data_IF_010460916608
#
_entry.id   IF_010460916608
#
_cell.length_a   1.000
_cell.length_b   1.000
_cell.length_c   1.000
_cell.angle_alpha   90.00
_cell.angle_beta   90.00
_cell.angle_gamma   90.00
#
_symmetry.space_group_name_H-M   'P 1'
#
loop_
_entity.id
_entity.type
_entity.pdbx_description
1 polymer ?
#
# COMPACT_ATOMS: atom_id res chain seq x y z
N UNK A 1 -10.03 0.39 7.95
CA UNK A 1 -9.48 -0.93 8.68
C UNK A 1 -10.29 -1.77 9.17
N UNK A 2 -11.38 -1.87 9.74
CA UNK A 2 -11.75 -3.18 10.48
C UNK A 2 -11.94 -4.16 9.52
N UNK A 3 -13.08 -3.38 8.45
CA UNK A 3 -13.32 -4.32 7.10
C UNK A 3 -12.12 -5.06 6.08
N UNK A 4 -11.06 -4.62 6.14
CA UNK A 4 -9.99 -5.35 6.02
C UNK A 4 -9.62 -6.62 6.95
N UNK A 5 -9.37 -6.24 8.08
CA UNK A 5 -8.95 -6.69 9.09
C UNK A 5 -9.85 -8.20 9.36
N UNK A 6 -11.06 -7.64 9.27
CA UNK A 6 -12.41 -8.98 8.96
C UNK A 6 -12.26 -9.67 7.89
N UNK A 7 -11.96 -9.30 6.78
CA UNK A 7 -11.57 -9.81 5.24
C UNK A 7 -10.04 -10.84 5.45
N UNK A 8 -9.28 -10.39 5.88
CA UNK A 8 -7.92 -10.96 6.01
C UNK A 8 -7.94 -11.94 7.52
N UNK A 9 -8.54 -11.83 8.43
CA UNK A 9 -9.07 -12.99 9.83
C UNK A 9 -9.76 -13.76 9.26
N UNK A 10 -11.10 -13.93 8.04
CA UNK A 10 -11.65 -14.83 7.22
C UNK A 10 -10.91 -15.64 6.29
N UNK A 11 -9.43 -14.99 5.61
CA UNK A 11 -8.92 -15.70 4.95
C UNK A 11 -9.39 -15.18 3.61
N UNK A 12 -9.97 -14.15 3.66
CA UNK A 12 -10.46 -13.47 2.14
C UNK A 12 -9.87 -11.78 1.66
N UNK A 13 -9.47 -12.19 0.63
CA UNK A 13 -9.20 -10.90 0.18
C UNK A 13 -9.52 -9.77 -0.12
N UNK A 14 -9.64 -8.17 0.90
CA UNK A 14 -10.01 -7.42 0.63
C UNK A 14 -10.06 -6.47 -0.75
N UNK A 15 -11.07 -6.71 -1.30
CA UNK A 15 -11.76 -5.63 -2.59
C UNK A 15 -12.66 -4.97 -2.30
N UNK A 16 -12.38 -3.90 -1.08
CA UNK A 16 -13.34 -2.76 -0.60
C UNK A 16 -14.99 -3.74 -0.48
N UNK A 17 -15.16 -4.62 0.19
CA UNK A 17 -16.40 -4.96 0.50
C UNK A 17 -16.27 -4.16 2.20
N UNK A 18 -17.74 -3.82 2.07
CA UNK A 18 -17.64 -3.21 3.56
C UNK A 18 -19.06 -4.31 4.13
N UNK A 19 -18.62 -4.18 5.92
CA UNK A 19 -19.29 -5.41 6.74
C UNK A 19 -20.11 -4.19 7.34
N UNK A 20 -21.10 -5.31 7.73
CA UNK A 20 -22.01 -4.73 8.94
C UNK A 20 -21.49 -3.94 10.17
N UNK A 21 -22.32 -2.75 10.75
CA UNK A 21 -21.76 -2.67 11.89
C UNK A 21 -21.54 -4.05 13.01
N UNK A 22 -22.38 -4.70 12.96
CA UNK A 22 -22.29 -5.89 14.18
C UNK A 22 -20.79 -6.78 13.69
N UNK A 23 -20.80 -6.99 12.50
CA UNK A 23 -18.99 -7.79 12.29
C UNK A 23 -17.98 -6.68 12.83
N UNK A 24 -18.15 -5.69 12.11
CA UNK A 24 -17.35 -4.19 13.24
C UNK A 24 -17.00 -4.42 14.20
N UNK A 25 -18.33 -4.70 15.07
CA UNK A 25 -18.38 -4.73 16.49
C UNK A 25 -17.51 -6.22 17.07
N UNK A 26 -17.94 -7.28 16.64
CA UNK A 26 -17.22 -8.64 16.57
C UNK A 26 -16.01 -9.30 16.47
N UNK A 27 -15.34 -8.08 15.78
CA UNK A 27 -14.09 -7.96 16.00
C UNK A 27 -13.54 -7.51 16.73
N UNK A 28 -12.43 -7.74 17.65
CA UNK A 28 -11.17 -7.02 18.82
C UNK A 28 -9.98 -7.62 18.05
N UNK A 29 -9.64 -6.32 18.60
CA UNK A 29 -8.46 -5.82 18.36
C UNK A 29 -7.53 -6.47 19.50
N UNK A 30 -6.89 -7.15 20.30
CA UNK A 30 -6.52 -7.59 21.47
C UNK A 30 -5.55 -6.38 21.84
N UNK A 31 -5.55 -6.09 22.94
CA UNK A 31 -5.44 -4.90 23.68
C UNK A 31 -5.15 -3.67 23.18
N UNK A 32 -6.23 -3.44 22.21
CA UNK A 32 -6.10 -2.32 21.40
C UNK A 32 -5.25 -1.53 20.72
N UNK A 33 -4.05 -2.60 20.16
CA UNK A 33 -2.77 -2.12 19.98
C UNK A 33 -2.70 -2.72 18.69
N UNK A 34 -2.25 -1.59 17.87
CA UNK A 34 -1.72 -2.29 16.39
C UNK A 34 0.18 -1.98 16.93
N UNK A 35 0.74 -2.96 16.39
CA UNK A 35 2.49 -2.25 16.62
C UNK A 35 2.69 -2.22 15.34
N UNK A 36 3.75 -0.83 14.80
CA UNK A 36 4.28 -0.65 14.09
C UNK A 36 5.65 -1.05 13.61
N UNK A 37 5.91 -1.39 12.42
CA UNK A 37 7.14 -2.21 11.95
C UNK A 37 7.90 -1.19 10.77
N UNK A 38 8.91 -1.12 11.29
CA UNK A 38 10.32 -0.63 10.12
C UNK A 38 10.93 -1.52 8.97
N UNK A 39 10.31 -2.53 8.65
CA UNK A 39 10.29 -3.22 7.69
C UNK A 39 10.19 -4.53 7.19
N UNK A 40 9.87 -4.88 6.50
CA UNK A 40 9.55 -6.16 5.83
C UNK A 40 9.97 -6.83 4.70
N UNK A 41 10.13 -8.33 4.65
CA UNK A 41 10.79 -9.11 3.78
C UNK A 41 9.50 -9.85 2.60
N UNK A 42 9.51 -9.84 1.57
CA UNK A 42 8.63 -10.55 0.61
C UNK A 42 9.77 -11.85 -0.38
N UNK A 43 9.19 -12.92 -0.20
CA UNK A 43 9.92 -13.93 -1.26
C UNK A 43 9.13 -13.81 -2.24
N UNK A 44 9.95 -14.18 -3.70
CA UNK A 44 8.88 -13.90 -4.79
C UNK A 44 9.99 -15.69 -5.93
N UNK A 45 9.35 -15.44 -6.90
CA UNK A 45 10.17 -16.25 -7.85
C UNK A 45 10.19 -16.13 -8.53
N UNK A 46 11.52 -15.48 -9.28
CA UNK A 46 12.52 -15.45 -10.66
C UNK A 46 12.14 -16.49 -11.24
N UNK A 47 12.32 -15.78 -12.77
CA UNK A 47 12.24 -16.38 -14.13
C UNK A 47 12.51 -17.95 -14.12
N UNK A 48 13.94 -17.70 -13.84
CA UNK A 48 14.80 -18.92 -13.75
C UNK A 48 14.09 -20.43 -12.71
N UNK A 49 12.94 -20.16 -11.61
CA UNK A 49 12.61 -20.70 -10.66
C UNK A 49 13.24 -20.81 -9.53
N UNK A 50 14.33 -19.76 -9.36
CA UNK A 50 15.01 -19.40 -8.02
C UNK A 50 14.03 -18.91 -6.97
N UNK A 51 14.25 -18.52 -5.86
CA UNK A 51 13.69 -18.10 -4.71
C UNK A 51 14.58 -16.53 -4.96
N UNK A 52 14.03 -15.22 -4.99
CA UNK A 52 14.07 -14.17 -4.88
C UNK A 52 13.87 -13.72 -3.43
N UNK A 53 14.29 -12.49 -3.14
CA UNK A 53 13.78 -11.89 -1.70
C UNK A 53 14.36 -10.25 -1.83
N UNK A 54 13.21 -9.60 -1.87
CA UNK A 54 13.18 -8.26 -1.66
C UNK A 54 12.80 -7.84 -0.45
N UNK A 55 13.18 -6.63 0.33
CA UNK A 55 13.19 -5.87 1.51
C UNK A 55 12.76 -4.40 1.59
N UNK A 56 11.75 -4.16 2.23
CA UNK A 56 11.50 -3.10 2.30
C UNK A 56 11.48 -2.36 3.28
N UNK A 57 11.98 -1.38 3.52
CA UNK A 57 12.45 -0.87 5.13
C UNK A 57 12.24 1.17 5.07
N UNK A 58 11.08 1.78 6.23
CA UNK A 58 10.68 2.78 6.59
C UNK A 58 11.63 3.70 6.89
N UNK A 59 13.03 3.09 7.32
CA UNK A 59 13.52 3.78 7.49
C UNK A 59 15.07 4.84 7.02
N UNK A 60 14.82 3.99 5.40
CA UNK A 60 15.45 4.29 4.40
C UNK A 60 15.26 5.84 3.67
N UNK A 61 14.45 6.28 3.76
CA UNK A 61 14.10 7.56 3.61
C UNK A 61 13.67 7.61 2.07
N UNK A 62 13.86 6.18 1.60
CA UNK A 62 13.90 5.97 0.34
C UNK A 62 12.13 5.54 -0.19
N UNK A 63 11.83 6.48 -1.08
CA UNK A 63 10.62 5.77 -1.98
C UNK A 63 9.76 3.73 -1.54
N UNK A 64 9.51 3.67 -0.74
CA UNK A 64 9.51 1.55 -0.62
C UNK A 64 8.25 1.50 -1.96
N UNK A 65 8.47 1.56 -2.80
CA UNK A 65 7.12 1.04 -3.84
C UNK A 65 7.11 -0.70 -3.74
N UNK A 66 6.10 -1.05 -4.42
CA UNK A 66 5.42 -2.44 -4.18
C UNK A 66 4.72 -2.56 -5.16
N UNK A 67 4.82 -3.71 -5.86
CA UNK A 67 3.87 -4.21 -6.99
C UNK A 67 2.77 -5.39 -6.55
N UNK A 68 1.65 -4.96 -6.70
CA UNK A 68 0.22 -5.97 -6.12
C UNK A 68 -0.21 -5.95 -7.49
N UNK A 69 -0.49 -7.80 -7.58
CA UNK A 69 -1.63 -8.27 -8.64
C UNK A 69 -2.71 -7.90 -8.81
N UNK A 70 -3.00 -7.06 -10.07
CA UNK A 70 -4.33 -6.61 -10.86
C UNK A 70 -4.99 -7.36 -11.56
N UNK A 71 -5.91 -7.53 -11.73
CA UNK A 71 -6.92 -8.11 -12.44
C UNK A 71 -6.70 -8.22 -13.74
N UNK A 72 -6.50 -9.25 -14.25
CA UNK A 72 -5.90 -9.73 -15.77
C UNK A 72 -6.35 -9.05 -16.96
N UNK A 73 -7.86 -8.62 -16.73
CA UNK A 73 -9.23 -8.23 -17.22
C UNK A 73 -9.01 -6.72 -17.40
N UNK A 74 -8.22 -5.71 -16.68
CA UNK A 74 -7.96 -4.58 -16.43
C UNK A 74 -6.35 -4.10 -17.21
N UNK A 75 -6.58 -2.84 -17.78
CA UNK A 75 -5.36 -2.50 -18.61
C UNK A 75 -4.09 -2.84 -17.16
N UNK A 76 -3.54 -3.44 -17.93
CA UNK A 76 -2.63 -3.98 -17.82
C UNK A 76 -2.23 -4.69 -15.84
N UNK A 77 -1.44 -5.64 -16.03
CA UNK A 77 -1.56 -6.68 -14.90
C UNK A 77 -1.00 -6.71 -13.61
N UNK A 78 -1.12 -5.17 -13.12
CA UNK A 78 0.24 -4.34 -12.26
C UNK A 78 -0.44 -3.19 -11.71
N UNK A 79 -0.46 -3.33 -9.92
CA UNK A 79 -0.58 -2.02 -9.35
C UNK A 79 0.71 -1.33 -8.55
N UNK A 80 0.64 -0.39 -8.83
CA UNK A 80 1.52 0.03 -8.23
C UNK A 80 1.19 0.70 -7.11
N UNK A 81 2.06 0.85 -5.43
CA UNK A 81 1.80 1.53 -4.33
C UNK A 81 3.21 1.93 -3.22
N UNK A 82 3.13 2.95 -3.02
CA UNK A 82 3.81 3.45 -1.95
C UNK A 82 3.79 2.69 -0.77
N UNK A 83 4.29 2.37 -0.03
CA UNK A 83 4.40 2.01 1.21
C UNK A 83 4.65 2.90 2.50
N UNK A 84 3.60 3.14 3.27
CA UNK A 84 3.86 4.46 4.36
C UNK A 84 3.99 3.82 5.42
N UNK A 85 3.00 2.73 5.90
CA UNK A 85 3.09 2.19 7.08
C UNK A 85 2.83 0.15 7.15
N UNK A 86 4.48 -0.19 8.13
CA UNK A 86 4.08 -1.92 7.96
C UNK A 86 3.55 -1.90 9.60
N UNK A 87 2.24 -2.98 9.42
CA UNK A 87 1.73 -2.93 10.98
C UNK A 87 1.42 -4.43 11.15
N UNK A 88 1.08 -4.48 11.82
CA UNK A 88 0.60 -5.78 12.69
C UNK A 88 -0.20 -5.57 13.90
N UNK A 89 -1.99 -6.53 13.77
CA UNK A 89 -2.33 -6.45 15.14
C UNK A 89 -2.98 -8.08 14.82
N UNK A 90 -2.82 -8.69 16.57
CA UNK A 90 -3.13 -9.40 16.96
C UNK A 90 -4.93 -9.19 16.75
N UNK A 91 -6.00 -10.04 16.14
CA UNK A 91 -7.27 -9.92 16.03
C UNK A 91 -8.01 -11.16 16.29
N UNK A 92 -9.13 -10.85 17.12
CA UNK A 92 -10.47 -12.09 17.07
C UNK A 92 -11.60 -12.10 16.91
N UNK A 93 -12.32 -12.59 15.78
CA UNK A 93 -13.54 -12.27 15.01
C UNK A 93 -14.95 -13.42 16.12
N UNK A 94 -15.60 -13.08 16.91
CA UNK A 94 -16.35 -13.36 17.67
C UNK A 94 -17.36 -13.85 16.70
N UNK A 95 -17.77 -13.11 15.30
CA UNK A 95 -18.81 -13.97 14.46
C UNK A 95 -18.68 -14.54 14.05
N UNK A 96 -17.65 -15.27 13.77
CA UNK A 96 -17.58 -16.64 13.28
C UNK A 96 -17.70 -17.83 13.80
N UNK A 97 -17.75 -17.62 15.01
CA UNK A 97 -17.86 -18.64 16.13
C UNK A 97 -17.65 -17.81 17.81
N UNK A 98 -18.13 -19.22 18.81
CA UNK A 98 -17.65 -18.89 19.89
C UNK A 98 -16.62 -19.51 20.56
N UNK A 99 -15.46 -20.10 19.25
CA UNK A 99 -14.32 -20.61 19.66
C UNK A 99 -13.43 -19.57 18.54
N UNK A 100 -12.83 -18.05 18.11
CA UNK A 100 -12.25 -18.15 17.15
C UNK A 100 -10.76 -17.68 18.63
N UNK A 101 -9.95 -18.10 17.39
CA UNK A 101 -8.32 -17.78 18.52
C UNK A 101 -7.82 -16.64 17.88
N UNK A 102 -7.27 -15.69 19.04
CA UNK A 102 -6.65 -14.80 18.43
C UNK A 102 -5.73 -14.67 17.03
N UNK A 103 -6.12 -14.32 15.89
CA UNK A 103 -5.21 -14.73 14.73
C UNK A 103 -4.50 -13.03 14.38
N UNK A 104 -3.04 -13.07 14.44
CA UNK A 104 -1.95 -12.36 13.87
C UNK A 104 -2.58 -11.70 12.83
N UNK A 105 -2.59 -10.53 12.05
CA UNK A 105 -2.95 -9.92 10.65
C UNK A 105 -1.59 -8.77 10.71
N UNK A 106 -0.95 -9.33 9.65
CA UNK A 106 0.41 -8.09 9.09
C UNK A 106 -0.64 -7.26 8.09
N UNK A 107 -0.51 -6.21 8.00
CA UNK A 107 -0.82 -5.42 7.07
C UNK A 107 -0.04 -3.98 6.53
N UNK A 108 0.22 -3.60 5.44
CA UNK A 108 0.89 -2.36 4.77
C UNK A 108 -0.48 -1.27 4.54
N UNK A 109 -0.21 -0.02 4.75
CA UNK A 109 -1.34 1.08 4.45
C UNK A 109 -0.25 1.67 3.58
N UNK A 110 -0.71 1.77 2.42
CA UNK A 110 -0.39 2.41 1.21
C UNK A 110 -0.66 3.58 0.30
N UNK A 111 0.08 4.22 -0.11
CA UNK A 111 -0.84 5.17 -1.29
C UNK A 111 -0.54 4.70 -2.70
N UNK A 112 -1.97 4.55 -3.26
CA UNK A 112 -1.65 4.18 -4.75
C UNK A 112 -1.17 5.05 -5.82
N UNK A 113 -0.58 4.12 -6.86
CA UNK A 113 -0.19 4.90 -7.66
C UNK A 113 -1.51 5.11 -9.05
N UNK A 114 -1.85 5.60 -9.87
CA UNK A 114 -2.35 5.57 -11.22
C UNK A 114 -1.52 5.33 -12.61
N UNK A 115 -2.01 5.23 -13.30
CA UNK A 115 -1.07 4.54 -14.89
C UNK A 115 -1.19 5.94 -15.55
N UNK A 116 -0.56 6.78 -15.69
CA UNK A 116 -0.43 8.06 -16.86
C UNK A 116 -0.24 7.74 -18.21
N UNK A 117 0.56 7.32 -18.47
CA UNK A 117 0.88 6.64 -20.08
C UNK A 117 1.40 4.99 -20.15
N UNK A 118 1.55 4.46 -20.85
CA UNK A 118 1.51 2.98 -21.61
C UNK A 118 2.44 2.96 -23.00
N UNK A 119 3.15 4.34 -23.14
CA UNK A 119 3.80 4.66 -24.46
C UNK A 119 5.13 3.51 -24.74
N UNK A 120 5.88 4.12 -25.65
CA UNK A 120 7.04 3.08 -26.15
C UNK A 120 8.51 3.75 -25.18
N UNK A 121 8.34 2.61 -23.83
CA UNK A 121 9.32 3.32 -23.20
C UNK A 121 8.72 2.38 -21.66
N UNK A 122 9.57 2.80 -20.51
CA UNK A 122 8.98 2.59 -19.41
C UNK A 122 8.14 2.89 -18.58
N UNK A 123 6.96 2.91 -17.90
CA UNK A 123 5.65 2.27 -17.87
C UNK A 123 5.61 3.79 -16.66
N UNK A 124 4.88 4.46 -17.00
CA UNK A 124 4.46 6.03 -16.22
C UNK A 124 3.87 6.13 -15.23
N UNK A 125 3.90 6.35 -14.51
CA UNK A 125 2.61 6.57 -12.96
C UNK A 125 2.52 7.35 -12.34
N UNK A 126 1.47 7.83 -11.58
CA UNK A 126 1.35 9.41 -10.78
C UNK A 126 0.84 8.82 -9.79
N UNK A 127 1.09 9.69 -8.47
CA UNK A 127 0.09 9.31 -7.29
C UNK A 127 -1.48 9.24 -7.70
N UNK A 128 -2.03 8.68 -7.01
CA UNK A 128 -3.82 9.09 -6.74
C UNK A 128 -3.90 10.40 -5.90
N UNK A 129 -5.03 11.36 -6.34
CA UNK A 129 -4.83 13.12 -5.49
C UNK A 129 -5.37 12.40 -4.27
N UNK A 130 -4.70 13.27 -3.22
CA UNK A 130 -4.83 13.35 -2.11
C UNK A 130 -6.97 13.32 -1.64
N UNK A 131 -6.99 13.57 -2.03
CA UNK A 131 -8.62 14.15 -2.30
C UNK A 131 -9.32 12.95 -2.32
N UNK A 132 -8.74 11.55 -3.25
CA UNK A 132 -9.43 10.20 -3.78
C UNK A 132 -9.66 9.30 -2.94
N UNK A 133 -10.79 9.29 -2.89
CA UNK A 133 -11.23 7.91 -1.31
C UNK A 133 -10.53 6.63 -1.86
N UNK A 134 -10.09 6.56 -2.65
CA UNK A 134 -9.16 5.34 -3.57
C UNK A 134 -7.55 5.46 -3.31
N UNK A 135 -7.01 6.73 -2.87
CA UNK A 135 -5.63 7.03 -2.94
C UNK A 135 -5.00 6.05 -1.52
N UNK A 136 -5.69 5.95 -0.46
CA UNK A 136 -5.20 4.93 0.63
C UNK A 136 -5.93 3.81 0.83
N UNK A 137 -4.96 2.75 1.15
CA UNK A 137 -5.67 1.68 1.19
C UNK A 137 -4.96 0.75 2.09
N UNK A 138 -5.83 -0.82 3.08
CA UNK A 138 -4.73 -1.21 3.33
C UNK A 138 -3.98 -2.56 2.30
N UNK A 139 -3.11 -3.59 2.59
CA UNK A 139 -3.37 -4.19 1.77
C UNK A 139 -1.93 -5.78 2.58
N UNK A 140 -2.47 -6.65 2.43
CA UNK A 140 -1.94 -8.07 2.77
C UNK A 140 -0.43 -8.45 2.79
N UNK A 141 0.12 -8.06 3.26
CA UNK A 141 1.35 -8.75 2.78
C UNK A 141 1.57 -9.79 1.56
N UNK A 142 0.82 -10.52 1.89
CA UNK A 142 0.71 -12.09 0.88
C UNK A 142 0.43 -11.69 -0.96
N UNK A 143 -0.58 -10.44 -0.82
CA UNK A 143 -0.72 -9.51 -2.24
C UNK A 143 0.49 -9.26 -2.97
N UNK A 144 1.30 -8.82 -2.42
CA UNK A 144 2.24 -8.23 -2.39
C UNK A 144 3.39 -9.29 -3.35
N UNK A 145 3.64 -8.44 -4.72
CA UNK A 145 4.45 -9.64 -5.52
C UNK A 145 5.94 -9.23 -5.39
N UNK A 146 6.48 -8.38 -5.30
CA UNK A 146 7.87 -7.62 -5.41
C UNK A 146 8.00 -6.41 -5.17
N UNK A 147 9.29 -5.44 -4.51
CA UNK A 147 9.29 -4.55 -4.33
C UNK A 147 9.90 -3.94 -5.70
N UNK A 148 9.43 -2.72 -5.96
CA UNK A 148 9.94 -1.99 -7.70
C UNK A 148 10.64 -0.97 -6.87
N UNK A 149 11.31 -0.23 -8.13
CA UNK A 149 11.83 1.04 -8.12
C UNK A 149 11.37 1.79 -9.03
N UNK A 150 11.23 3.45 -8.38
CA UNK A 150 10.16 4.20 -8.97
C UNK A 150 10.92 5.36 -9.37
N UNK A 151 11.19 5.83 -10.22
CA UNK A 151 12.41 7.56 -10.98
C UNK A 151 11.41 8.26 -11.48
N UNK A 152 11.66 9.12 -9.89
CA UNK A 152 11.16 10.43 -10.78
C UNK A 152 11.00 11.02 -12.09
N UNK A 153 10.14 10.92 -12.62
CA UNK A 153 9.92 12.38 -13.88
C UNK A 153 10.13 13.47 -13.85
N UNK A 154 11.95 13.48 -13.99
CA UNK A 154 12.75 15.00 -13.58
C UNK A 154 11.98 16.53 -14.49
N UNK A 155 11.53 15.90 -16.16
CA UNK A 155 11.15 16.55 -16.73
C UNK A 155 9.92 17.25 -16.77
N UNK A 156 9.00 16.72 -16.00
CA UNK A 156 7.98 16.81 -15.53
C UNK A 156 7.27 17.54 -14.73
N UNK A 157 8.80 17.55 -13.56
CA UNK A 157 8.66 18.74 -12.58
C UNK A 157 7.91 18.38 -11.66
N UNK A 158 8.05 18.92 -10.05
CA UNK A 158 7.18 18.25 -9.15
C UNK A 158 5.99 19.30 -8.82
N UNK A 159 4.88 18.59 -8.30
CA UNK A 159 3.63 19.73 -7.52
C UNK A 159 3.86 20.25 -6.69
N UNK A 160 4.32 21.39 -6.30
CA UNK A 160 4.40 21.91 -5.62
C UNK A 160 3.48 23.21 -5.30
N UNK A 161 2.78 23.40 -4.15
CA UNK A 161 1.82 24.10 -3.84
C UNK A 161 2.32 25.31 -2.50
N UNK A 162 2.63 26.77 -2.94
CA UNK A 162 3.34 27.65 -2.20
C UNK A 162 2.58 28.14 -0.80
N UNK A 163 2.76 28.26 -0.11
CA UNK A 163 1.91 29.05 1.35
C UNK A 163 2.62 30.67 0.86
N UNK A 164 1.84 31.62 1.36
CA UNK A 164 1.99 33.05 1.51
C UNK A 164 3.38 33.65 1.66
N UNK A 165 4.13 32.96 2.25
CA UNK A 165 5.60 33.10 2.56
C UNK A 165 6.47 32.27 1.39
N UNK A 166 5.94 31.99 0.16
CA UNK A 166 6.62 31.31 -0.67
C UNK A 166 7.72 29.73 -0.01
N UNK A 167 6.79 29.07 0.90
CA UNK A 167 7.10 27.74 1.69
C UNK A 167 6.14 26.80 1.09
N UNK A 168 6.88 25.43 0.94
CA UNK A 168 6.00 24.41 0.03
C UNK A 168 4.89 24.25 1.52
N UNK A 169 3.63 24.37 0.92
CA UNK A 169 2.66 23.79 1.82
C UNK A 169 2.28 22.14 1.17
N UNK A 170 2.64 21.64 2.45
CA UNK A 170 1.86 20.04 1.97
C UNK A 170 0.97 20.37 2.61
N UNK A 171 -0.12 19.56 1.94
CA UNK A 171 -1.81 19.03 2.39
C UNK A 171 -1.60 17.80 3.20
N UNK A 172 -0.58 16.99 2.80
CA UNK A 172 -0.62 16.02 4.30
C UNK A 172 0.52 15.38 4.32
N UNK A 173 1.09 15.25 5.27
CA UNK A 173 2.13 14.60 6.41
C UNK A 173 2.96 13.33 5.36
N UNK A 174 2.45 12.69 4.55
CA UNK A 174 2.60 11.55 3.43
C UNK A 174 3.32 12.18 2.05
N UNK A 175 3.34 13.31 1.94
CA UNK A 175 4.12 14.02 0.82
C UNK A 175 5.62 14.52 1.00
N UNK A 176 6.60 14.31 0.46
CA UNK A 176 7.57 14.54 0.51
C UNK A 176 7.51 16.30 0.54
N UNK A 177 8.58 16.69 1.55
CA UNK A 177 9.24 17.64 2.35
C UNK A 177 9.51 18.90 1.01
N UNK A 178 9.69 18.50 -0.13
CA UNK A 178 10.45 19.21 -1.37
C UNK A 178 8.64 18.90 -2.52
N UNK A 179 7.53 18.62 -1.88
CA UNK A 179 6.81 18.18 -2.96
C UNK A 179 6.65 17.23 -3.46
N UNK A 180 5.71 16.25 -3.78
CA UNK A 180 6.12 15.59 -4.41
C UNK A 180 5.68 15.66 -6.55
N UNK A 181 6.56 14.30 -7.01
CA UNK A 181 6.60 14.74 -8.20
C UNK A 181 5.33 14.71 -8.98
N UNK A 182 5.18 15.02 -9.98
CA UNK A 182 3.96 15.01 -10.98
C UNK A 182 3.97 13.59 -11.66
N UNK A 183 4.94 12.70 -11.86
CA UNK A 183 4.89 11.67 -12.30
C UNK A 183 6.39 10.78 -12.19
N UNK A 184 6.32 9.59 -11.93
CA UNK A 184 7.11 8.61 -12.11
C UNK A 184 7.18 7.39 -13.10
N UNK A 185 8.71 7.07 -13.70
CA UNK A 185 8.62 5.73 -14.75
C UNK A 185 8.89 4.79 -13.47
N UNK A 186 8.59 3.51 -14.27
CA UNK A 186 8.74 2.08 -13.35
C UNK A 186 9.86 1.70 -13.97
N UNK A 187 11.12 1.36 -12.69
CA UNK A 187 12.02 0.28 -13.75
C UNK A 187 11.56 -0.87 -12.65
N UNK A 188 11.89 -2.18 -13.33
CA UNK A 188 11.48 -3.36 -13.13
C UNK A 188 12.39 -4.39 -13.02
#
# INVERSE_FOLDING_TARGET
>A
LKDFLISESRGDSHRGQEYSNEDRRALRIQDDTIHSHSGIRFNYTTYDARRGQDAISLKSGRDCTMTVTGDPTQQGPFWYARVLGIYHATVTDTGTGIRSLPKRVDFLWVWWFDRVSNEIGLPEIAYLPLSDNAAFSFVSPNDVIRACHVIPAFSKHRDVVLDGRNRIKRASFVQDEQGDWNSYYVNR
#
